data_IF_328209182786
#
_entry.id   IF_328209182786
#
_cell.length_a   1.000
_cell.length_b   1.000
_cell.length_c   1.000
_cell.angle_alpha   90.00
_cell.angle_beta   90.00
_cell.angle_gamma   90.00
#
_symmetry.space_group_name_H-M   'P 1'
#
loop_
_entity.id
_entity.type
_entity.pdbx_description
1 polymer ?
#
# COMPACT_ATOMS: atom_id res chain seq x y z
N UNK A 1 11.10 34.50 -33.30
CA UNK A 1 10.77 32.97 -32.99
C UNK A 1 12.24 32.43 -33.70
N UNK A 2 13.08 31.80 -33.42
CA UNK A 2 14.51 31.06 -33.92
C UNK A 2 14.16 30.08 -34.28
N UNK A 3 14.96 29.55 -35.23
CA UNK A 3 14.90 27.94 -36.18
C UNK A 3 14.58 26.96 -34.90
N UNK A 4 16.14 27.18 -33.41
CA UNK A 4 15.89 26.17 -32.37
C UNK A 4 14.61 26.45 -31.51
N UNK A 5 13.96 27.18 -30.98
CA UNK A 5 12.62 27.91 -30.32
C UNK A 5 11.98 26.90 -31.54
N UNK A 6 11.51 27.04 -32.85
CA UNK A 6 10.30 26.20 -33.32
C UNK A 6 10.42 24.98 -33.28
N UNK A 7 11.57 24.30 -33.15
CA UNK A 7 11.88 23.20 -33.40
C UNK A 7 11.89 22.76 -31.67
N UNK A 8 11.83 23.26 -30.70
CA UNK A 8 11.38 23.31 -29.27
C UNK A 8 10.22 23.02 -28.95
N UNK A 9 9.12 23.86 -29.52
CA UNK A 9 8.19 23.94 -29.91
C UNK A 9 7.25 22.51 -30.61
N UNK A 10 8.08 22.18 -31.68
CA UNK A 10 7.29 20.98 -32.08
C UNK A 10 7.92 19.70 -31.91
N UNK A 11 8.82 19.83 -30.84
CA UNK A 11 8.92 18.69 -30.16
C UNK A 11 8.00 18.23 -28.75
N UNK A 12 8.05 19.81 -28.47
CA UNK A 12 7.16 19.91 -27.09
C UNK A 12 5.88 19.25 -27.65
N UNK A 13 4.94 19.94 -28.70
CA UNK A 13 3.82 19.59 -28.97
C UNK A 13 3.97 18.12 -29.24
N UNK A 14 4.84 17.20 -29.82
CA UNK A 14 4.81 15.64 -30.08
C UNK A 14 4.82 14.67 -29.08
N UNK A 15 5.93 15.59 -28.01
CA UNK A 15 5.61 15.04 -26.66
C UNK A 15 4.35 15.05 -25.63
N UNK A 16 3.88 16.00 -25.91
CA UNK A 16 2.51 16.22 -24.64
C UNK A 16 1.01 15.33 -25.66
N UNK A 17 1.09 15.47 -27.03
CA UNK A 17 0.43 14.26 -27.81
C UNK A 17 0.59 13.42 -27.88
N UNK A 18 2.08 12.66 -27.46
CA UNK A 18 2.00 11.43 -27.00
C UNK A 18 1.72 11.00 -25.80
N UNK A 19 1.90 11.86 -24.55
CA UNK A 19 0.92 11.20 -23.19
C UNK A 19 -0.11 11.54 -22.94
N UNK A 20 -0.60 12.50 -23.46
CA UNK A 20 -2.37 12.53 -23.47
C UNK A 20 -2.87 11.28 -24.38
N UNK A 21 -2.13 11.03 -25.78
CA UNK A 21 -2.90 9.71 -25.71
C UNK A 21 -2.10 8.17 -25.18
N UNK A 22 -1.67 8.11 -24.11
CA UNK A 22 -1.07 7.41 -23.42
C UNK A 22 -1.63 7.33 -22.07
N UNK A 23 -2.58 7.54 -21.39
CA UNK A 23 -3.18 8.20 -20.14
C UNK A 23 -2.51 6.52 -19.63
N UNK A 24 -2.06 7.38 -18.35
CA UNK A 24 -1.55 6.06 -17.39
C UNK A 24 -2.78 5.36 -16.85
N UNK A 25 -2.87 4.16 -16.31
CA UNK A 25 -3.53 3.22 -15.75
C UNK A 25 -2.94 3.32 -14.41
N UNK A 26 -3.63 4.22 -13.68
CA UNK A 26 -3.39 4.10 -12.05
C UNK A 26 -3.29 3.00 -11.59
N UNK A 27 -4.08 2.36 -11.44
CA UNK A 27 -4.47 1.06 -11.05
C UNK A 27 -4.09 -0.21 -11.31
N UNK A 28 -2.95 -0.36 -12.42
CA UNK A 28 -1.99 -1.22 -12.78
C UNK A 28 -0.40 -1.16 -12.22
N UNK A 29 -0.25 -0.99 -11.51
CA UNK A 29 1.27 -1.48 -11.02
C UNK A 29 2.05 -2.11 -11.67
N UNK A 30 3.11 -1.28 -12.49
CA UNK A 30 3.98 -2.02 -13.09
C UNK A 30 5.05 -2.73 -12.21
N UNK A 31 6.21 -3.99 -12.30
CA UNK A 31 6.30 -4.47 -11.21
C UNK A 31 7.02 -4.21 -10.43
N UNK A 32 8.17 -2.68 -11.28
CA UNK A 32 8.91 -1.80 -10.72
C UNK A 32 8.19 -1.00 -9.55
N UNK A 33 7.62 -0.49 -9.69
CA UNK A 33 5.99 0.50 -9.16
C UNK A 33 5.69 -0.87 -7.32
N UNK A 34 5.65 -2.01 -7.89
CA UNK A 34 5.51 -3.29 -6.65
C UNK A 34 6.49 -3.14 -6.12
N UNK A 35 7.49 -2.83 -6.76
CA UNK A 35 8.65 -3.34 -5.95
C UNK A 35 9.19 -1.87 -4.76
N UNK A 36 8.70 -0.84 -5.83
CA UNK A 36 8.95 0.28 -5.07
C UNK A 36 8.17 1.04 -3.44
N UNK A 37 6.72 0.33 -4.00
CA UNK A 37 5.54 0.23 -2.85
C UNK A 37 6.18 -0.89 -1.73
N UNK A 38 6.80 -2.17 -1.97
CA UNK A 38 7.21 -3.17 -1.16
C UNK A 38 8.33 -2.50 -0.21
N UNK A 39 9.10 -1.73 -0.83
CA UNK A 39 10.33 -1.14 -0.19
C UNK A 39 10.34 0.12 0.41
N UNK A 40 9.31 1.12 0.04
CA UNK A 40 8.63 2.46 0.49
C UNK A 40 7.57 2.47 0.71
N UNK A 41 6.63 1.40 0.75
CA UNK A 41 5.00 1.78 1.01
C UNK A 41 4.91 1.66 2.93
N UNK A 42 3.59 1.50 3.20
CA UNK A 42 3.52 1.32 4.42
C UNK A 42 2.65 -0.06 5.08
N UNK A 43 3.14 -0.72 5.86
CA UNK A 43 2.15 -2.10 5.92
C UNK A 43 1.23 -2.07 7.61
N UNK A 44 0.22 -2.77 7.93
CA UNK A 44 -0.54 -2.80 9.34
C UNK A 44 0.62 -3.75 9.95
N UNK A 45 0.85 -3.30 11.02
CA UNK A 45 1.62 -3.79 12.21
C UNK A 45 1.26 -3.74 13.65
N UNK A 46 1.31 -4.89 14.65
CA UNK A 46 0.67 -4.59 15.99
C UNK A 46 1.62 -3.49 16.49
N UNK A 47 1.23 -2.70 17.35
CA UNK A 47 1.32 -1.49 17.96
C UNK A 47 2.14 -2.47 19.67
N UNK A 48 1.70 -3.24 19.90
CA UNK A 48 1.87 -4.28 21.39
C UNK A 48 1.97 -5.75 21.08
N UNK A 49 2.25 -6.65 22.00
CA UNK A 49 1.98 -7.89 21.69
C UNK A 49 0.91 -8.15 21.86
N UNK A 50 0.69 -9.12 20.90
CA UNK A 50 -1.09 -9.01 20.99
C UNK A 50 -1.21 -11.04 21.39
N UNK A 51 -1.57 -11.24 22.32
CA UNK A 51 -2.05 -12.88 22.65
C UNK A 51 -3.05 -13.39 22.53
N UNK A 52 -3.22 -14.64 22.60
CA UNK A 52 -4.35 -15.51 21.74
C UNK A 52 -5.61 -15.12 22.27
N UNK A 53 -6.74 -14.64 21.93
CA UNK A 53 -7.87 -14.21 22.42
C UNK A 53 -8.17 -12.92 22.48
N UNK A 54 -7.44 -12.52 22.38
CA UNK A 54 -7.29 -10.63 22.07
C UNK A 54 -8.25 -10.53 21.25
N UNK A 55 -8.98 -9.49 21.28
CA UNK A 55 -9.23 -9.16 20.26
C UNK A 55 -9.08 -7.63 19.85
N UNK A 56 -8.68 -7.39 18.50
CA UNK A 56 -8.10 -6.43 17.71
C UNK A 56 -8.97 -5.05 18.11
N UNK A 57 -8.02 -3.72 18.53
CA UNK A 57 -8.80 -2.87 18.57
C UNK A 57 -8.27 -2.14 17.38
N UNK A 58 -8.36 -0.29 17.39
CA UNK A 58 -7.57 0.63 16.46
C UNK A 58 -6.58 0.68 16.67
N UNK A 59 -6.53 0.77 18.21
CA UNK A 59 -5.06 1.33 19.50
C UNK A 59 -4.07 0.02 19.09
N UNK A 60 -4.27 -0.91 18.72
CA UNK A 60 -3.31 -2.08 18.71
C UNK A 60 -2.83 -2.41 17.28
N UNK A 61 -3.30 -1.20 16.02
CA UNK A 61 -2.38 -1.48 14.96
C UNK A 61 -1.81 -0.10 14.64
N UNK A 62 -0.69 -0.19 14.18
CA UNK A 62 0.24 0.85 13.70
C UNK A 62 0.63 0.59 12.51
N UNK A 63 0.59 1.80 11.62
CA UNK A 63 1.55 1.69 10.23
C UNK A 63 2.72 2.27 10.02
N UNK A 64 3.91 1.01 9.84
CA UNK A 64 4.88 0.85 9.68
C UNK A 64 5.64 0.53 8.14
N UNK A 65 6.58 1.28 7.85
CA UNK A 65 7.70 0.53 6.56
C UNK A 65 8.12 0.00 7.24
N UNK A 66 8.47 -1.45 6.30
CA UNK A 66 8.25 -1.41 4.85
C UNK A 66 7.26 -1.73 4.82
N UNK A 67 6.42 -1.77 3.23
CA UNK A 67 5.33 -2.28 2.68
C UNK A 67 5.08 -3.57 2.13
N UNK A 68 4.14 -4.10 2.02
CA UNK A 68 4.41 -5.82 1.31
C UNK A 68 3.21 -6.36 2.74
N UNK A 69 2.31 -6.18 3.58
CA UNK A 69 1.72 -6.73 4.38
C UNK A 69 -0.21 -5.79 4.08
N UNK A 70 -0.83 -5.72 4.60
CA UNK A 70 -2.01 -5.39 4.86
C UNK A 70 -2.23 -3.61 4.83
N UNK A 71 -2.88 -3.35 3.83
CA UNK A 71 -2.84 -1.56 3.24
C UNK A 71 -3.68 -1.04 4.62
N UNK A 72 -3.82 0.08 4.90
CA UNK A 72 -4.69 0.70 5.81
C UNK A 72 -6.42 0.80 5.30
N UNK A 73 -6.42 0.52 4.12
CA UNK A 73 -7.99 0.38 3.53
C UNK A 73 -8.84 -0.86 4.42
N UNK A 74 -7.53 -1.91 4.38
CA UNK A 74 -7.65 -3.47 4.66
C UNK A 74 -8.04 -2.94 6.75
N UNK A 75 -8.09 -2.23 7.41
CA UNK A 75 -8.29 -2.36 8.35
C UNK A 75 -9.54 -2.50 9.23
N UNK A 76 -10.34 -2.01 8.38
CA UNK A 76 -11.63 -2.48 8.75
C UNK A 76 -12.12 -3.83 8.73
N UNK A 77 -11.05 -5.14 8.20
CA UNK A 77 -11.43 -6.44 8.10
C UNK A 77 -10.48 -7.04 9.49
N UNK A 78 -9.75 -6.20 10.42
CA UNK A 78 -9.12 -6.81 11.40
C UNK A 78 -9.39 -6.22 12.48
N UNK A 79 -10.45 -5.42 12.26
CA UNK A 79 -11.21 -4.78 13.85
C UNK A 79 -11.87 -5.74 14.52
N UNK A 80 -11.98 -6.24 15.66
CA UNK A 80 -13.16 -6.83 16.05
C UNK A 80 -12.66 -8.60 15.69
N UNK A 81 -11.61 -8.52 15.19
CA UNK A 81 -11.38 -10.33 15.00
C UNK A 81 -10.46 -10.61 16.31
N UNK A 82 -10.38 -11.60 16.71
CA UNK A 82 -10.39 -12.32 17.58
C UNK A 82 -8.49 -13.04 17.18
N UNK A 83 -7.42 -12.72 18.02
CA UNK A 83 -6.10 -13.14 18.06
C UNK A 83 -6.37 -15.00 18.11
N UNK A 84 -5.93 -15.71 17.03
CA UNK A 84 -6.01 -17.25 17.58
C UNK A 84 -4.60 -17.51 17.43
N UNK A 85 -3.65 -16.91 16.86
CA UNK A 85 -1.87 -17.19 17.43
C UNK A 85 -1.09 -15.66 17.60
N UNK A 86 -0.56 -15.62 18.61
CA UNK A 86 0.12 -14.69 19.29
C UNK A 86 1.27 -14.05 18.09
N UNK A 87 0.81 -12.62 18.23
CA UNK A 87 1.27 -11.63 17.51
C UNK A 87 2.46 -10.49 18.70
N UNK A 88 3.79 -10.67 17.92
CA UNK A 88 4.86 -9.60 18.67
C UNK A 88 4.60 -8.02 18.19
N UNK A 89 4.97 -7.65 18.88
CA UNK A 89 4.93 -5.84 18.54
C UNK A 89 5.97 -5.55 17.15
N UNK A 90 5.23 -5.08 16.37
CA UNK A 90 6.01 -4.54 14.95
C UNK A 90 5.91 -5.38 14.31
N UNK A 91 5.17 -6.80 14.20
CA UNK A 91 5.04 -8.34 13.41
C UNK A 91 3.49 -7.46 12.23
N UNK A 92 4.02 -8.34 11.29
CA UNK A 92 2.88 -8.21 9.85
C UNK A 92 1.22 -9.40 10.71
N UNK A 93 0.19 -8.65 10.96
CA UNK A 93 -0.93 -9.53 10.89
C UNK A 93 -1.25 -9.87 9.86
N UNK A 94 -1.35 -11.28 9.62
CA UNK A 94 -1.67 -12.06 8.67
C UNK A 94 -3.68 -13.03 9.00
N UNK A 95 -3.97 -13.39 8.00
CA UNK A 95 -5.02 -13.92 8.21
C UNK A 95 -4.97 -15.14 9.55
N UNK A 96 -3.78 -15.90 9.12
CA UNK A 96 -3.26 -17.38 9.82
C UNK A 96 -3.14 -16.63 11.59
N UNK A 97 -3.10 -15.45 11.90
CA UNK A 97 -2.77 -15.01 13.18
C UNK A 97 -4.36 -14.69 13.49
N UNK A 98 -5.41 -14.53 12.93
CA UNK A 98 -6.68 -13.90 13.37
C UNK A 98 -8.09 -14.77 12.68
N UNK A 99 -9.02 -14.72 13.68
CA UNK A 99 -10.34 -15.59 13.76
C UNK A 99 -10.88 -15.19 12.44
N UNK A 100 -11.85 -15.93 11.56
CA UNK A 100 -12.41 -15.79 10.60
C UNK A 100 -13.34 -14.78 10.73
N UNK A 101 -13.82 -13.88 9.87
CA UNK A 101 -14.63 -12.88 9.76
C UNK A 101 -16.06 -13.08 10.25
N UNK A 102 -16.30 -12.90 11.23
CA UNK A 102 -17.82 -12.60 12.03
C UNK A 102 -18.72 -11.58 11.12
N UNK A 103 -19.53 -12.44 10.61
CA UNK A 103 -20.76 -12.59 9.29
C UNK A 103 -21.83 -11.47 9.76
#
# INVERSE_FOLDING_TARGET
ITPEELKTLVSGVKFIDAAIRNPADKTCLSTSAEEMRRIFGRSVVANSNLEVGHRIEIGDLVYKKPGGGLSWKDIGTLINRRVVRPVLRDDLITEANISEATK
#
